data_IF_696040641813
#
_entry.id   IF_696040641813
#
_cell.length_a   1.000
_cell.length_b   1.000
_cell.length_c   1.000
_cell.angle_alpha   90.00
_cell.angle_beta   90.00
_cell.angle_gamma   90.00
#
_symmetry.space_group_name_H-M   'P 1'
#
loop_
_entity.id
_entity.type
_entity.pdbx_description
1 polymer ?
#
# COMPACT_ATOMS: atom_id res chain seq x y z
N UNK A 1 8.62 -8.71 -5.35
CA UNK A 1 9.04 -7.40 -6.02
C UNK A 1 9.37 -6.40 -5.19
N UNK A 2 10.19 -5.58 -5.42
CA UNK A 2 10.68 -4.57 -4.80
C UNK A 2 10.35 -2.74 -4.97
N UNK A 3 10.47 -1.88 -4.53
CA UNK A 3 10.52 -0.70 -4.97
C UNK A 3 10.97 0.80 -3.96
N UNK A 4 11.92 1.60 -4.47
CA UNK A 4 12.60 2.56 -3.48
C UNK A 4 11.54 3.88 -3.65
N UNK A 5 11.07 4.78 -2.74
CA UNK A 5 11.05 5.77 -2.65
C UNK A 5 10.61 6.47 -1.42
N UNK A 6 10.22 7.60 -1.68
CA UNK A 6 10.18 8.59 -0.42
C UNK A 6 8.87 8.39 0.01
N UNK A 7 9.00 7.91 1.52
CA UNK A 7 7.41 8.19 2.35
C UNK A 7 6.56 9.41 2.48
N UNK A 8 5.87 9.31 1.97
CA UNK A 8 4.83 10.54 1.51
C UNK A 8 3.81 10.63 2.22
N UNK A 9 3.06 9.42 2.05
CA UNK A 9 1.81 10.22 3.32
C UNK A 9 1.79 8.63 4.33
N UNK A 10 1.59 8.14 5.84
CA UNK A 10 1.19 7.39 6.23
C UNK A 10 0.07 7.56 6.83
N UNK A 11 -0.65 6.65 7.03
CA UNK A 11 -2.28 6.88 7.37
C UNK A 11 -2.32 6.12 8.78
N UNK A 12 -3.26 6.31 9.30
CA UNK A 12 -3.40 5.45 10.79
C UNK A 12 -4.06 4.28 10.59
N UNK A 13 -3.72 3.04 11.23
CA UNK A 13 -4.12 1.99 11.47
C UNK A 13 -5.95 1.70 11.27
N UNK A 14 -6.55 0.86 10.10
CA UNK A 14 -7.83 0.92 10.66
C UNK A 14 -8.36 -0.47 10.71
N UNK A 15 -9.19 -0.52 11.68
CA UNK A 15 -9.83 -2.31 12.35
C UNK A 15 -11.11 -2.24 11.36
N UNK A 16 -10.58 -3.08 10.24
CA UNK A 16 -11.72 -3.46 9.33
C UNK A 16 -12.84 -4.05 9.72
N UNK A 17 -12.25 -5.49 10.50
CA UNK A 17 -13.17 -6.42 10.84
C UNK A 17 -12.38 -6.85 12.17
N UNK A 18 -13.55 -7.70 13.06
CA UNK A 18 -13.04 -7.82 14.33
C UNK A 18 -11.41 -8.72 13.92
N UNK A 19 -11.22 -9.14 13.39
CA UNK A 19 -9.83 -9.92 12.80
C UNK A 19 -8.95 -9.37 11.84
N UNK A 20 -9.78 -8.42 11.39
CA UNK A 20 -8.56 -7.79 10.34
C UNK A 20 -8.43 -6.19 10.61
N UNK A 21 -7.45 -6.18 10.07
CA UNK A 21 -6.18 -4.64 10.46
C UNK A 21 -5.75 -4.53 8.92
N UNK A 22 -5.99 -3.20 8.65
CA UNK A 22 -4.73 -2.58 7.75
C UNK A 22 -4.83 -1.08 7.67
N UNK A 23 -3.48 -0.78 7.58
CA UNK A 23 -2.74 -0.01 7.22
C UNK A 23 -1.93 1.04 5.91
N UNK A 24 -2.98 1.96 5.24
CA UNK A 24 -1.89 2.61 4.15
C UNK A 24 -0.86 3.49 4.36
N UNK A 25 -0.19 3.54 3.15
CA UNK A 25 0.85 4.59 2.99
C UNK A 25 1.02 4.64 1.72
N UNK A 26 1.53 6.01 1.30
CA UNK A 26 2.48 6.19 0.30
C UNK A 26 3.49 6.54 -0.14
N UNK A 27 4.10 5.97 -1.11
CA UNK A 27 5.54 6.14 -1.91
C UNK A 27 5.36 7.04 -2.94
N UNK A 28 6.32 8.06 -3.13
CA UNK A 28 6.73 8.80 -4.44
C UNK A 28 8.09 8.27 -5.12
N UNK A 29 7.56 7.73 -5.80
CA UNK A 29 9.06 6.77 -7.19
C UNK A 29 9.17 8.02 -7.72
N UNK A 30 10.33 8.21 -8.04
CA UNK A 30 10.93 9.54 -8.58
C UNK A 30 11.96 9.18 -9.86
N UNK A 31 12.21 8.12 -10.57
CA UNK A 31 13.31 7.61 -10.91
C UNK A 31 13.09 8.70 -12.33
N UNK A 32 12.07 9.17 -12.66
CA UNK A 32 11.78 10.41 -13.16
C UNK A 32 11.59 11.41 -12.51
N UNK A 33 12.34 12.38 -12.53
CA UNK A 33 11.80 13.56 -11.60
C UNK A 33 10.68 14.38 -12.02
N UNK A 34 10.75 14.31 -13.55
CA UNK A 34 9.81 15.14 -14.03
C UNK A 34 8.33 15.00 -13.84
N UNK A 35 8.30 13.01 -13.85
CA UNK A 35 6.89 12.55 -13.69
C UNK A 35 7.15 11.59 -12.49
N UNK A 36 6.65 11.80 -11.07
CA UNK A 36 7.07 11.29 -9.75
C UNK A 36 5.88 10.65 -9.97
N UNK A 37 5.75 9.35 -9.35
CA UNK A 37 4.73 8.64 -9.24
C UNK A 37 4.43 8.05 -8.13
N UNK A 38 2.70 8.51 -7.45
CA UNK A 38 2.28 8.45 -6.00
C UNK A 38 1.79 7.04 -6.17
N UNK A 39 2.46 6.11 -5.42
CA UNK A 39 1.74 4.72 -5.15
C UNK A 39 1.57 4.53 -3.75
N UNK A 40 0.14 4.15 -3.93
CA UNK A 40 -0.40 3.86 -2.33
C UNK A 40 -0.52 2.26 -2.06
N UNK A 41 0.12 1.93 -0.83
CA UNK A 41 0.28 1.07 -0.60
C UNK A 41 -0.61 0.45 0.59
N UNK A 42 -1.08 -0.98 0.98
CA UNK A 42 -1.86 -1.46 2.00
C UNK A 42 -0.90 -2.53 2.55
N UNK A 43 -0.74 -2.54 4.10
CA UNK A 43 0.16 -3.09 4.87
C UNK A 43 -0.85 -3.66 6.00
N UNK A 44 -1.04 -5.57 6.47
CA UNK A 44 -2.05 -5.77 6.69
C UNK A 44 -1.56 -6.31 8.66
N UNK A 45 -2.64 -6.44 9.23
CA UNK A 45 -2.26 -7.03 10.77
C UNK A 45 -1.31 -6.98 11.15
N UNK A 46 -0.37 -7.81 12.10
CA UNK A 46 0.91 -7.31 13.08
C UNK A 46 1.69 -6.30 11.89
N UNK A 47 1.64 -6.13 10.70
CA UNK A 47 2.48 -5.66 10.11
C UNK A 47 1.92 -4.10 9.66
N UNK A 48 0.93 -3.85 10.40
CA UNK A 48 1.01 -2.41 10.84
C UNK A 48 1.74 -1.24 11.32
N UNK A 49 2.50 -2.00 12.56
CA UNK A 49 3.37 -1.23 13.06
C UNK A 49 4.58 -1.21 12.77
N UNK A 50 5.17 -1.88 11.38
CA UNK A 50 6.11 -1.67 10.66
C UNK A 50 6.15 -0.39 10.63
N UNK A 51 5.45 0.92 9.62
CA UNK A 51 4.98 2.08 9.60
C UNK A 51 5.40 3.21 10.58
N UNK A 52 5.39 2.38 12.27
CA UNK A 52 5.91 3.52 13.40
C UNK A 52 6.90 3.97 13.29
N UNK A 53 7.94 2.91 12.70
CA UNK A 53 9.67 3.06 13.05
C UNK A 53 10.20 4.23 11.72
N UNK A 54 9.01 4.72 10.72
CA UNK A 54 9.32 5.62 9.35
C UNK A 54 8.86 7.24 10.00
N UNK A 55 9.20 7.88 9.13
CA UNK A 55 8.93 8.82 9.14
C UNK A 55 8.59 9.49 7.82
N UNK A 56 7.73 10.23 7.40
CA UNK A 56 7.20 10.62 6.11
C UNK A 56 8.54 11.60 5.41
N UNK A 57 8.94 11.65 4.63
CA UNK A 57 9.97 11.97 4.05
C UNK A 57 11.27 11.03 4.05
N UNK A 58 11.19 10.16 4.64
CA UNK A 58 12.35 9.10 4.66
C UNK A 58 12.24 8.45 3.31
N UNK A 59 13.11 7.58 2.92
CA UNK A 59 13.40 7.08 1.66
C UNK A 59 13.46 5.53 1.69
N UNK A 60 12.48 4.56 1.99
CA UNK A 60 12.06 3.59 2.23
C UNK A 60 12.11 2.48 0.85
N UNK A 61 12.53 1.13 1.25
CA UNK A 61 12.59 0.14 0.08
C UNK A 61 11.21 -0.94 0.50
N UNK A 62 10.22 -0.99 -0.21
CA UNK A 62 9.09 -1.89 -0.09
C UNK A 62 9.25 -3.03 -1.08
N UNK A 63 9.22 -4.06 -0.12
CA UNK A 63 8.83 -5.54 -0.67
C UNK A 63 7.18 -5.75 -0.73
N UNK A 64 6.88 -6.09 -2.56
CA UNK A 64 5.54 -6.20 -2.53
C UNK A 64 4.46 -6.95 -3.29
N UNK A 65 3.63 -7.62 -2.81
CA UNK A 65 2.72 -7.98 -3.99
C UNK A 65 1.85 -7.49 -4.48
N UNK A 66 1.23 -8.14 -5.58
CA UNK A 66 0.01 -7.51 -6.30
C UNK A 66 -0.92 -8.25 -5.67
N UNK A 67 -2.65 -7.63 -5.36
CA UNK A 67 -3.70 -8.76 -5.04
C UNK A 67 -4.19 -7.92 -5.80
N UNK A 68 -5.15 -9.20 -6.26
CA UNK A 68 -6.62 -8.76 -8.05
C UNK A 68 -7.38 -9.48 -7.11
N UNK A 69 -8.86 -9.03 -7.55
CA UNK A 69 -9.93 -9.91 -7.56
C UNK A 69 -11.04 -9.71 -8.29
N UNK A 70 -11.70 -9.98 -8.94
CA UNK A 70 -12.76 -10.30 -9.85
C UNK A 70 -14.15 -10.40 -8.99
N UNK A 71 -15.00 -9.63 -9.35
CA UNK A 71 -16.41 -9.91 -8.41
C UNK A 71 -17.46 -9.28 -9.85
N UNK A 72 -18.38 -10.10 -9.61
CA UNK A 72 -20.00 -9.84 -10.06
C UNK A 72 -20.55 -8.05 -9.19
N UNK A 73 -20.55 -7.32 -10.13
CA UNK A 73 -21.73 -6.27 -9.66
C UNK A 73 -23.06 -6.74 -9.64
N UNK A 74 -23.53 -6.76 -8.40
CA UNK A 74 -25.16 -7.33 -8.14
C UNK A 74 -25.88 -6.07 -8.87
N UNK A 75 -25.91 -4.83 -9.01
CA UNK A 75 -26.68 -4.41 -9.86
C UNK A 75 -26.53 -4.37 -11.49
N UNK A 76 -25.39 -4.76 -11.95
CA UNK A 76 -25.81 -4.71 -13.52
C UNK A 76 -25.13 -6.09 -14.13
N UNK A 77 -24.31 -6.75 -13.11
CA UNK A 77 -24.07 -8.24 -13.69
C UNK A 77 -22.39 -8.47 -14.21
N UNK A 78 -22.17 -6.98 -14.64
CA UNK A 78 -20.86 -6.94 -15.35
C UNK A 78 -19.79 -7.28 -13.89
N UNK A 79 -18.52 -7.77 -14.78
CA UNK A 79 -17.53 -7.93 -13.97
C UNK A 79 -16.57 -7.38 -13.62
N UNK A 80 -16.24 -7.16 -12.30
CA UNK A 80 -15.47 -5.68 -12.31
C UNK A 80 -14.31 -6.24 -11.93
N UNK A 81 -13.31 -5.55 -11.52
CA UNK A 81 -12.01 -6.05 -10.85
C UNK A 81 -11.12 -4.58 -9.77
N UNK A 82 -10.77 -5.27 -8.83
CA UNK A 82 -9.77 -4.42 -7.87
C UNK A 82 -8.80 -4.80 -7.56
N UNK A 83 -7.78 -3.94 -7.90
CA UNK A 83 -6.34 -4.14 -7.60
C UNK A 83 -6.04 -3.21 -6.33
N UNK A 84 -4.83 -4.32 -5.68
CA UNK A 84 -4.02 -3.49 -4.73
C UNK A 84 -2.81 -4.13 -4.71
N UNK A 85 -1.83 -3.10 -3.77
CA UNK A 85 -0.81 -3.26 -3.78
C UNK A 85 -0.21 -4.02 -2.27
N UNK A 86 0.27 -4.72 -1.87
CA UNK A 86 0.01 -5.32 -0.69
C UNK A 86 1.90 -5.06 -0.15
N UNK A 87 2.44 -4.27 0.70
CA UNK A 87 3.58 -4.88 1.38
C UNK A 87 3.77 -5.68 2.60
N UNK A 88 4.68 -5.92 2.36
CA UNK A 88 5.37 -7.34 2.93
C UNK A 88 6.43 -7.27 4.19
N UNK A 89 7.11 -6.05 3.41
CA UNK A 89 8.73 -5.98 4.13
C UNK A 89 8.95 -4.22 3.58
N UNK A 90 9.25 -3.81 4.98
CA UNK A 90 9.65 -2.59 4.80
C UNK A 90 11.30 -1.74 5.32
N UNK A 91 12.04 -1.54 4.25
CA UNK A 91 13.40 -1.06 4.88
C UNK A 91 13.53 0.26 4.85
N UNK A 92 14.85 0.91 5.42
CA UNK A 92 15.29 1.92 5.46
C UNK A 92 16.25 1.99 4.81
#
# INVERSE_FOLDING_TARGET
MEITGKLHRKFSTQQVSEKFAKREFVLIEATNPMYPQFIKFEITQDKCALLDKYNEGDTLTVAFNFRGREYADKGTGEMKYFTSIEAWKIDK
#
